data_IF_356059798461
#
_entry.id   IF_356059798461
#
_cell.length_a   1.000
_cell.length_b   1.000
_cell.length_c   1.000
_cell.angle_alpha   90.00
_cell.angle_beta   90.00
_cell.angle_gamma   90.00
#
_symmetry.space_group_name_H-M   'P 1'
#
loop_
_entity.id
_entity.type
_entity.pdbx_description
1 polymer ?
#
# COMPACT_ATOMS: atom_id res chain seq x y z
N UNK A 1 -19.37 -15.11 17.94
CA UNK A 1 -19.48 -14.14 16.71
C UNK A 1 -18.54 -14.19 16.11
N UNK A 2 -18.20 -15.04 14.51
CA UNK A 2 -16.89 -14.95 14.30
C UNK A 2 -16.89 -13.44 13.74
N UNK A 3 -16.54 -12.55 14.05
CA UNK A 3 -15.97 -11.19 13.08
C UNK A 3 -14.71 -12.08 12.24
N UNK A 4 -15.18 -12.75 10.92
CA UNK A 4 -14.22 -12.49 9.93
C UNK A 4 -13.99 -11.22 9.11
N UNK A 5 -12.93 -10.78 9.57
CA UNK A 5 -12.08 -9.53 8.82
C UNK A 5 -11.11 -10.75 7.50
N UNK A 6 -11.62 -11.12 7.02
CA UNK A 6 -11.31 -11.62 5.76
C UNK A 6 -9.91 -10.63 5.10
N UNK A 7 -8.90 -10.36 6.45
CA UNK A 7 -8.23 -9.52 5.83
C UNK A 7 -6.90 -10.73 4.89
N UNK A 8 -6.39 -10.28 4.14
CA UNK A 8 -5.53 -10.75 3.04
C UNK A 8 -3.78 -10.79 3.99
N UNK A 9 -3.38 -11.98 4.17
CA UNK A 9 -2.07 -12.11 5.09
C UNK A 9 -1.28 -12.59 3.25
N UNK A 10 -0.35 -11.82 3.13
CA UNK A 10 0.45 -12.43 2.25
C UNK A 10 1.29 -13.84 2.25
N UNK A 11 1.06 -14.78 1.67
CA UNK A 11 1.87 -16.06 1.40
C UNK A 11 3.19 -15.77 0.87
N UNK A 12 3.74 -14.95 1.13
CA UNK A 12 5.65 -15.54 0.96
C UNK A 12 6.66 -15.72 1.75
N UNK A 13 7.65 -15.95 1.67
CA UNK A 13 8.43 -16.81 2.40
C UNK A 13 9.44 -15.18 3.33
N UNK A 14 8.42 -14.32 3.51
CA UNK A 14 9.05 -13.09 4.27
C UNK A 14 9.84 -13.73 5.58
N UNK A 15 10.77 -13.00 6.20
CA UNK A 15 11.05 -13.55 7.55
C UNK A 15 10.01 -13.23 9.06
N UNK A 16 10.04 -13.91 9.98
CA UNK A 16 9.33 -14.11 10.39
C UNK A 16 8.86 -12.93 11.51
N UNK A 17 9.81 -11.81 11.23
CA UNK A 17 9.86 -10.54 12.30
C UNK A 17 9.02 -9.52 11.23
N UNK A 18 8.99 -9.82 9.75
CA UNK A 18 8.61 -9.00 9.18
C UNK A 18 6.61 -9.32 8.70
N UNK A 19 6.12 -8.53 9.46
CA UNK A 19 4.27 -8.12 9.39
C UNK A 19 4.03 -7.70 7.98
N UNK A 20 2.81 -8.53 7.06
CA UNK A 20 2.25 -7.78 5.95
C UNK A 20 0.85 -8.23 5.55
N UNK A 21 -0.27 -7.13 5.68
CA UNK A 21 -1.44 -6.93 5.54
C UNK A 21 -2.31 -6.54 4.24
N UNK A 22 -3.07 -6.67 3.28
CA UNK A 22 -3.91 -6.02 2.90
C UNK A 22 -5.60 -6.57 3.41
N UNK A 23 -5.86 -5.22 4.40
CA UNK A 23 -7.35 -5.36 4.20
C UNK A 23 -8.28 -5.17 3.27
N UNK A 24 -9.50 -5.50 3.44
CA UNK A 24 -10.72 -5.64 2.33
C UNK A 24 -11.22 -4.43 2.79
N UNK A 25 -12.83 -4.36 2.17
CA UNK A 25 -13.89 -3.80 2.64
C UNK A 25 -14.79 -3.83 3.79
N UNK A 26 -14.10 -5.14 4.36
CA UNK A 26 -14.90 -5.79 5.11
C UNK A 26 -15.18 -5.25 7.16
N UNK A 27 -16.12 -5.49 7.88
CA UNK A 27 -15.91 -4.95 8.96
C UNK A 27 -15.75 -3.66 9.57
N UNK A 28 -15.83 -3.04 8.76
CA UNK A 28 -15.62 -1.43 9.34
C UNK A 28 -16.72 -0.54 9.76
N UNK A 29 -17.40 0.76 9.51
CA UNK A 29 -18.21 1.67 10.29
C UNK A 29 -18.82 2.06 9.12
N UNK A 30 -17.93 2.50 8.13
CA UNK A 30 -18.39 3.36 7.02
C UNK A 30 -19.69 2.96 6.39
N UNK A 31 -20.57 3.77 5.61
CA UNK A 31 -21.55 3.82 5.38
C UNK A 31 -21.34 3.90 3.77
N UNK A 32 -22.69 3.53 3.69
CA UNK A 32 -22.92 3.26 1.72
C UNK A 32 -22.60 5.36 0.83
N UNK A 33 -21.53 5.15 -0.21
CA UNK A 33 -21.22 4.42 -1.08
C UNK A 33 -19.64 3.54 -0.35
N UNK A 34 -19.06 4.19 0.89
CA UNK A 34 -17.94 3.50 0.97
C UNK A 34 -18.13 2.64 1.92
N UNK A 35 -18.87 1.60 2.70
CA UNK A 35 -19.22 0.52 3.11
C UNK A 35 -18.34 -0.99 2.75
N UNK A 36 -17.81 -0.96 3.74
CA UNK A 36 -17.53 -0.60 5.16
C UNK A 36 -16.55 -0.30 5.84
N UNK A 37 -14.93 -1.05 5.27
CA UNK A 37 -13.58 -0.44 6.28
C UNK A 37 -12.92 0.68 5.23
N UNK A 38 -13.29 1.81 5.06
CA UNK A 38 -13.04 2.60 4.35
C UNK A 38 -11.75 3.48 5.18
N UNK A 39 -10.39 3.23 4.75
CA UNK A 39 -9.37 3.98 5.33
C UNK A 39 -9.07 5.44 4.68
N UNK A 40 -9.08 5.43 3.60
CA UNK A 40 -9.00 6.68 3.11
C UNK A 40 -9.83 8.18 3.66
N UNK A 41 -9.47 9.49 3.83
CA UNK A 41 -9.88 10.26 4.20
C UNK A 41 -9.94 11.59 3.38
N UNK A 42 -10.04 11.17 2.12
CA UNK A 42 -9.49 11.76 0.94
C UNK A 42 -10.74 11.69 -0.09
N UNK A 43 -11.91 11.01 -0.08
CA UNK A 43 -12.78 10.09 -1.05
C UNK A 43 -14.37 10.82 -0.49
N UNK A 44 -14.14 11.57 0.37
CA UNK A 44 -15.85 12.19 0.69
C UNK A 44 -15.80 11.54 1.50
N UNK A 45 -15.90 10.40 2.38
CA UNK A 45 -16.39 9.39 3.69
C UNK A 45 -16.48 10.66 4.76
N UNK A 46 -17.37 10.01 5.90
CA UNK A 46 -17.46 11.00 6.96
C UNK A 46 -16.15 10.23 7.91
N UNK A 47 -15.39 11.54 7.89
CA UNK A 47 -14.22 11.74 8.88
C UNK A 47 -14.16 10.65 10.05
N UNK A 48 -14.84 10.86 10.75
CA UNK A 48 -14.92 10.11 12.03
C UNK A 48 -15.26 8.77 12.14
N UNK A 49 -15.71 8.46 11.08
CA UNK A 49 -16.27 6.83 10.65
C UNK A 49 -14.66 6.17 9.73
N UNK A 50 -13.86 6.89 9.43
CA UNK A 50 -12.41 7.27 8.80
C UNK A 50 -11.96 6.73 10.10
N UNK A 51 -11.70 7.75 10.93
CA UNK A 51 -11.21 7.24 11.69
C UNK A 51 -10.97 6.09 12.95
N UNK A 52 -12.67 5.90 13.05
CA UNK A 52 -13.13 4.58 14.04
C UNK A 52 -11.88 3.63 13.41
N UNK A 53 -12.59 3.46 11.60
CA UNK A 53 -11.65 2.05 10.47
C UNK A 53 -10.47 2.61 10.86
N UNK A 54 -9.58 3.37 10.72
CA UNK A 54 -8.06 3.48 11.06
C UNK A 54 -7.83 3.06 12.54
N UNK A 55 -8.67 3.62 13.38
CA UNK A 55 -8.33 3.02 15.28
C UNK A 55 -8.63 1.64 15.07
N UNK A 56 -9.34 0.71 14.48
CA UNK A 56 -9.92 -0.23 14.44
C UNK A 56 -8.29 -1.22 13.59
N UNK A 57 -8.05 -0.46 12.43
CA UNK A 57 -6.77 -1.32 12.07
C UNK A 57 -5.62 -1.83 12.69
N UNK A 58 -5.41 -0.67 13.81
CA UNK A 58 -4.64 -0.66 14.66
C UNK A 58 -4.59 -1.15 15.98
N UNK A 59 -5.96 -1.67 15.98
CA UNK A 59 -5.92 -2.47 17.38
C UNK A 59 -6.20 -3.90 16.84
N UNK A 60 -6.52 -4.32 15.97
CA UNK A 60 -6.91 -5.62 15.55
C UNK A 60 -5.57 -5.93 15.25
N UNK A 61 -4.90 -5.32 14.52
CA UNK A 61 -3.59 -6.21 14.27
C UNK A 61 -2.01 -5.42 15.02
N UNK A 62 -2.83 -5.00 16.24
CA UNK A 62 -1.53 -5.03 17.07
C UNK A 62 -0.47 -4.07 16.69
N UNK A 63 -0.76 -3.01 16.20
CA UNK A 63 0.33 -2.07 15.47
C UNK A 63 1.14 -1.39 16.45
N UNK A 64 2.12 -2.08 16.47
CA UNK A 64 3.95 -0.68 17.32
C UNK A 64 2.78 0.97 17.00
N UNK A 65 3.03 1.65 16.16
CA UNK A 65 2.13 2.33 15.63
C UNK A 65 1.18 2.81 15.01
N UNK A 66 0.67 3.66 14.66
CA UNK A 66 -0.64 4.40 13.33
C UNK A 66 0.46 4.30 12.21
N UNK A 67 0.06 3.53 11.31
CA UNK A 67 0.34 4.23 9.90
C UNK A 67 0.65 5.13 9.33
N UNK A 68 1.87 6.20 8.66
CA UNK A 68 2.21 7.46 7.78
C UNK A 68 1.16 6.91 6.95
N UNK A 69 0.01 7.55 6.92
CA UNK A 69 -0.87 8.16 5.60
C UNK A 69 -0.44 9.13 4.99
N UNK A 70 0.11 8.49 3.48
CA UNK A 70 0.14 9.48 2.83
C UNK A 70 -0.51 10.18 1.74
N UNK A 71 -0.52 11.08 1.07
CA UNK A 71 -1.42 11.95 0.03
C UNK A 71 -0.64 11.61 -1.20
N UNK A 72 -1.78 10.69 -1.75
CA UNK A 72 -1.03 9.60 -2.61
C UNK A 72 -1.49 10.46 -4.31
N UNK A 73 -0.57 10.81 -4.96
CA UNK A 73 -1.23 11.58 -6.57
C UNK A 73 -0.53 10.41 -7.27
N UNK A 74 -0.61 9.35 -7.59
CA UNK A 74 -0.61 8.31 -8.44
C UNK A 74 1.28 8.81 -9.24
N UNK A 75 2.02 9.56 -8.43
CA UNK A 75 2.99 9.87 -8.93
C UNK A 75 4.44 8.55 -8.45
N UNK A 76 5.91 9.02 -8.42
CA UNK A 76 6.72 7.89 -8.45
C UNK A 76 7.71 8.02 -6.85
N UNK A 77 7.09 9.53 -6.01
CA UNK A 77 7.73 9.77 -5.05
C UNK A 77 7.94 8.64 -3.96
N UNK A 78 9.08 8.30 -3.19
CA UNK A 78 8.82 7.57 -2.05
C UNK A 78 9.68 8.25 -0.70
N UNK A 79 9.33 7.86 -0.06
CA UNK A 79 9.78 8.72 1.54
C UNK A 79 10.30 7.71 2.75
N UNK A 80 10.38 7.67 3.10
CA UNK A 80 11.16 6.92 4.65
C UNK A 80 9.99 7.79 5.47
N UNK A 81 9.36 6.31 5.88
CA UNK A 81 8.10 6.81 6.69
C UNK A 81 8.64 7.16 8.25
N UNK A 82 9.90 6.72 8.23
CA UNK A 82 10.16 7.32 9.92
C UNK A 82 10.31 8.82 10.17
N UNK A 83 10.53 9.17 8.90
CA UNK A 83 11.11 10.94 8.64
C UNK A 83 9.81 11.97 8.13
N UNK A 84 8.64 11.21 8.10
CA UNK A 84 7.71 12.25 7.51
C UNK A 84 6.58 11.90 8.71
N UNK A 85 5.66 13.03 8.20
CA UNK A 85 4.20 12.79 9.24
C UNK A 85 3.13 12.46 8.42
N UNK A 86 2.34 12.17 8.71
CA UNK A 86 0.43 12.18 7.68
C UNK A 86 0.49 12.85 7.09
N UNK A 87 0.15 12.56 6.00
CA UNK A 87 -0.32 13.79 4.83
C UNK A 87 0.84 14.38 4.23
N UNK A 88 1.92 13.55 3.89
CA UNK A 88 2.97 13.67 3.03
C UNK A 88 2.33 12.98 1.84
N UNK A 89 2.96 13.99 0.79
CA UNK A 89 2.92 13.57 -1.21
C UNK A 89 3.69 12.78 -1.26
N UNK A 90 3.67 11.29 -1.59
CA UNK A 90 3.96 10.24 -1.86
C UNK A 90 3.48 9.11 -2.14
N UNK A 91 3.80 8.11 -3.20
CA UNK A 91 2.69 7.28 -3.70
C UNK A 91 3.55 5.86 -3.17
N UNK A 92 4.36 5.97 -1.79
CA UNK A 92 4.61 4.70 -1.46
C UNK A 92 6.01 5.44 0.08
N UNK A 93 6.27 4.46 0.61
CA UNK A 93 7.04 4.57 1.79
C UNK A 93 8.04 3.26 2.00
N UNK A 94 9.25 3.34 2.85
CA UNK A 94 9.84 2.56 3.31
C UNK A 94 10.54 2.60 4.24
N UNK A 95 10.93 1.72 5.49
CA UNK A 95 11.16 2.14 6.91
C UNK A 95 12.85 0.95 6.64
N UNK A 96 13.50 1.38 7.33
CA UNK A 96 14.24 0.26 8.27
C UNK A 96 14.49 0.39 10.06
N UNK A 97 13.38 1.17 10.39
CA UNK A 97 13.11 1.20 11.40
C UNK A 97 12.39 -0.17 12.07
N UNK A 98 12.41 -0.79 12.89
CA UNK A 98 11.55 -1.55 13.96
C UNK A 98 10.25 -0.50 14.30
N UNK A 99 9.19 -1.01 14.60
CA UNK A 99 7.91 -0.18 14.97
C UNK A 99 7.41 0.99 14.09
N UNK A 100 8.14 1.37 12.86
CA UNK A 100 7.24 2.25 11.77
C UNK A 100 6.30 1.26 10.89
N UNK A 101 5.26 1.57 10.33
CA UNK A 101 4.19 0.85 9.73
C UNK A 101 3.79 1.54 8.04
N UNK A 102 4.78 1.16 7.49
CA UNK A 102 4.51 1.53 6.20
C UNK A 102 2.77 1.20 5.65
N UNK A 103 2.43 1.83 4.61
CA UNK A 103 0.95 1.52 4.19
C UNK A 103 0.88 2.47 2.74
N UNK A 104 -0.21 1.76 2.26
CA UNK A 104 -0.45 2.70 0.94
C UNK A 104 -2.11 2.59 0.95
N UNK A 105 -2.76 3.30 0.50
CA UNK A 105 -4.24 3.28 0.06
C UNK A 105 -4.70 3.22 -1.46
N UNK A 106 -5.62 1.75 -1.60
CA UNK A 106 -5.82 1.32 -2.71
C UNK A 106 -7.70 0.97 -2.87
N UNK A 107 -7.64 1.18 -3.86
CA UNK A 107 -9.44 1.02 -4.27
C UNK A 107 -8.76 -0.16 -5.38
N UNK A 108 -8.23 -0.04 -6.47
CA UNK A 108 -8.47 -0.57 -7.48
C UNK A 108 -7.04 -0.68 -8.08
N UNK A 109 -5.86 0.23 -7.62
CA UNK A 109 -4.44 0.25 -8.40
C UNK A 109 -3.65 -0.86 -7.37
N UNK A 110 -2.64 -1.45 -7.88
CA UNK A 110 -2.10 -2.61 -7.35
C UNK A 110 -1.36 -2.05 -6.04
N UNK A 111 -0.78 -2.52 -4.86
CA UNK A 111 -0.11 -2.38 -3.56
C UNK A 111 0.78 -3.43 -3.86
N UNK A 112 2.01 -2.75 -3.87
CA UNK A 112 3.12 -3.76 -3.60
C UNK A 112 3.71 -3.60 -2.61
N UNK A 113 4.05 -4.67 -1.60
CA UNK A 113 4.78 -4.97 -0.26
C UNK A 113 6.28 -5.14 -1.04
N UNK A 114 7.03 -5.08 -0.05
CA UNK A 114 8.35 -5.32 -0.68
C UNK A 114 8.98 -5.44 0.92
N UNK A 115 9.92 -6.32 1.40
CA UNK A 115 11.12 -6.66 1.86
C UNK A 115 12.50 -7.32 1.76
N UNK A 116 13.49 -7.05 2.65
CA UNK A 116 14.33 -7.84 2.38
C UNK A 116 14.35 -9.37 2.94
N UNK A 117 15.48 -10.10 2.80
CA UNK A 117 15.31 -11.43 3.50
C UNK A 117 16.10 -11.46 4.54
N UNK A 118 16.86 -10.43 5.70
CA UNK A 118 17.05 -10.04 6.90
C UNK A 118 16.04 -9.57 7.54
N UNK A 119 14.60 -8.89 6.77
CA UNK A 119 14.03 -8.24 7.41
C UNK A 119 14.04 -7.17 8.10
N UNK A 120 14.95 -6.73 7.80
CA UNK A 120 15.56 -5.04 8.40
C UNK A 120 15.25 -4.19 7.18
N UNK A 121 14.59 -4.06 6.06
CA UNK A 121 13.97 -3.40 5.27
C UNK A 121 12.68 -3.05 4.86
N UNK A 122 11.33 -2.56 4.98
CA UNK A 122 10.40 -2.92 4.47
C UNK A 122 9.66 -1.87 4.04
N UNK A 123 8.86 -2.20 2.64
CA UNK A 123 8.25 -0.83 2.08
C UNK A 123 7.17 -0.93 1.54
N UNK A 124 6.05 0.18 1.15
CA UNK A 124 4.83 -0.36 0.49
C UNK A 124 4.61 0.70 -0.74
N UNK A 125 4.39 0.54 -1.26
CA UNK A 125 4.14 1.13 -2.88
C UNK A 125 2.40 1.06 -3.52
N UNK A 126 2.51 1.92 -3.71
CA UNK A 126 1.16 1.92 -4.66
C UNK A 126 1.36 2.58 -5.89
N UNK A 127 1.15 0.99 -7.01
CA UNK A 127 1.63 1.01 -7.94
C UNK A 127 0.75 1.20 -8.76
N UNK A 128 -0.57 2.44 -9.19
CA UNK A 128 -1.77 2.49 -10.13
C UNK A 128 -0.44 2.54 -11.18
N UNK A 129 -1.58 2.52 -12.27
CA UNK A 129 -0.58 2.67 -14.15
C UNK A 129 0.52 3.70 -13.86
N UNK A 130 -0.22 5.06 -13.72
CA UNK A 130 0.29 6.20 -14.03
C UNK A 130 2.05 5.62 -13.52
N UNK A 131 1.93 5.68 -12.06
CA UNK A 131 2.97 5.41 -11.22
C UNK A 131 3.97 4.55 -11.49
N UNK A 132 3.67 2.90 -12.48
CA UNK A 132 4.01 1.86 -12.63
C UNK A 132 4.42 2.42 -14.16
N UNK A 133 4.23 3.00 -15.26
CA UNK A 133 4.64 3.85 -15.90
C UNK A 133 5.77 4.71 -15.90
N UNK A 134 5.70 4.94 -14.57
CA UNK A 134 6.69 6.74 -14.52
C UNK A 134 7.66 5.78 -13.82
N UNK A 135 8.03 4.42 -13.16
CA UNK A 135 9.16 3.85 -12.33
C UNK A 135 9.17 4.41 -11.00
N UNK A 136 7.90 4.11 -10.45
CA UNK A 136 7.37 3.70 -9.29
C UNK A 136 8.37 2.75 -8.63
N UNK A 137 8.08 1.44 -8.82
CA UNK A 137 8.98 0.22 -8.61
C UNK A 137 10.16 -0.02 -8.17
N UNK A 138 11.02 0.58 -9.21
CA UNK A 138 12.19 1.42 -9.92
C UNK A 138 12.85 2.35 -8.68
N UNK A 139 12.31 3.56 -8.28
CA UNK A 139 12.35 4.24 -7.06
C UNK A 139 12.11 3.05 -5.83
N UNK A 140 11.08 2.19 -5.84
CA UNK A 140 11.16 1.65 -4.52
C UNK A 140 12.60 0.81 -4.24
N UNK A 141 13.21 0.19 -5.22
CA UNK A 141 14.03 -0.74 -4.92
C UNK A 141 15.34 0.54 -4.67
N UNK A 142 15.15 1.56 -5.60
CA UNK A 142 16.28 2.97 -5.10
C UNK A 142 16.50 2.99 -3.83
N UNK A 143 15.25 3.34 -3.13
CA UNK A 143 15.31 3.38 -1.90
C UNK A 143 15.13 2.71 -1.07
N UNK A 144 14.96 1.18 -1.24
CA UNK A 144 15.42 0.14 -0.36
C UNK A 144 17.41 -0.03 -0.21
N UNK A 145 17.84 0.38 -1.46
CA UNK A 145 19.17 0.22 -2.02
C UNK A 145 19.76 -1.23 -0.80
N UNK A 146 18.99 -2.20 -2.10
CA UNK A 146 19.14 -3.58 -1.63
C UNK A 146 19.60 -4.41 -3.03
N UNK A 147 20.21 -5.36 -2.76
CA UNK A 147 20.48 -5.85 -4.34
C UNK A 147 18.97 -6.94 -4.73
N UNK A 148 18.70 -6.87 -6.12
CA UNK A 148 17.88 -7.68 -6.22
C UNK A 148 16.90 -9.28 -5.83
N UNK A 149 18.35 -10.12 -5.45
CA UNK A 149 18.35 -11.12 -5.35
C UNK A 149 17.92 -11.42 -3.41
N UNK A 150 18.39 -10.12 -3.26
CA UNK A 150 18.14 -9.85 -1.39
C UNK A 150 16.98 -9.80 -0.84
N UNK A 151 15.94 -9.20 -2.42
CA UNK A 151 15.04 -8.43 -2.17
C UNK A 151 13.83 -9.86 -2.46
N UNK A 152 12.44 -9.49 -1.54
CA UNK A 152 10.88 -10.09 -1.97
C UNK A 152 9.92 -9.03 -2.08
N UNK A 153 8.90 -9.55 -2.86
CA UNK A 153 7.71 -8.71 -3.65
C UNK A 153 7.04 -9.37 -3.59
N UNK A 154 5.64 -8.95 -2.82
CA UNK A 154 4.16 -9.37 -2.81
C UNK A 154 3.41 -8.47 -3.51
N UNK A 155 2.68 -8.64 -4.72
CA UNK A 155 1.38 -8.45 -5.14
C UNK A 155 0.27 -8.52 -4.94
N UNK A 156 -0.30 -7.51 -4.25
CA UNK A 156 -1.91 -7.70 -3.58
C UNK A 156 -2.68 -7.83 -4.35
N UNK A 157 -3.62 -7.54 -3.80
CA UNK A 157 -5.28 -7.17 -5.02
C UNK A 157 -5.40 -6.14 -5.50
N UNK A 158 -5.87 -6.03 -7.40
CA UNK A 158 -5.82 -4.76 -8.04
C UNK A 158 -6.82 -5.38 -8.88
N UNK A 159 -7.21 -4.57 -9.47
CA UNK A 159 -8.35 -4.33 -10.46
C UNK A 159 -8.12 -5.51 -11.44
N UNK A 160 -9.07 -6.43 -12.51
CA UNK A 160 -8.70 -7.52 -13.36
C UNK A 160 -8.62 -6.76 -14.64
N UNK A 161 -8.21 -7.11 -15.33
CA UNK A 161 -8.38 -6.42 -16.65
C UNK A 161 -10.13 -6.81 -17.17
N UNK A 162 -11.02 -7.68 -16.97
CA UNK A 162 -12.37 -7.98 -17.75
C UNK A 162 -13.15 -6.44 -16.36
N UNK A 163 -12.77 -5.76 -15.83
CA UNK A 163 -13.24 -4.52 -14.98
C UNK A 163 -12.36 -2.94 -15.15
N UNK A 164 -11.27 -3.20 -16.03
CA UNK A 164 -10.49 -2.07 -16.35
C UNK A 164 -10.03 -2.02 -17.78
N UNK A 165 -11.08 -1.14 -18.57
CA UNK A 165 -10.45 -0.96 -19.94
C UNK A 165 -9.83 0.42 -20.39
N UNK A 166 -9.45 0.51 -20.52
CA UNK A 166 -8.15 1.56 -20.97
C UNK A 166 -7.78 1.60 -22.44
N UNK A 167 -7.47 2.92 -22.83
CA UNK A 167 -7.48 3.69 -24.17
C UNK A 167 -6.02 3.28 -24.74
N UNK A 168 -5.57 3.54 -25.91
CA UNK A 168 -4.50 3.58 -26.52
C UNK A 168 -3.35 4.14 -25.48
N UNK A 169 -3.30 5.72 -25.30
CA UNK A 169 -2.54 6.33 -24.36
C UNK A 169 -1.99 5.42 -23.49
N UNK A 170 -2.78 4.75 -22.83
CA UNK A 170 -1.88 3.68 -21.31
C UNK A 170 -1.05 3.08 -21.96
N UNK A 171 -1.48 1.84 -23.04
CA UNK A 171 -0.29 1.48 -23.90
C UNK A 171 0.52 1.70 -24.59
N UNK A 172 0.53 3.53 -24.97
CA UNK A 172 1.95 3.86 -25.75
C UNK A 172 2.88 4.55 -24.72
N UNK A 173 2.22 4.84 -23.35
CA UNK A 173 3.12 5.32 -22.38
C UNK A 173 3.96 3.79 -21.66
N UNK A 174 3.53 2.88 -21.48
CA UNK A 174 4.09 1.91 -21.34
C UNK A 174 5.72 1.41 -22.37
N UNK A 175 4.89 1.19 -23.96
CA UNK A 175 5.71 1.21 -24.69
C UNK A 175 7.01 2.05 -24.97
N UNK A 176 6.95 3.14 -24.81
CA UNK A 176 7.74 4.67 -24.98
C UNK A 176 9.43 3.90 -23.91
N UNK A 177 8.74 3.08 -22.75
CA UNK A 177 9.78 2.56 -21.77
C UNK A 177 10.50 1.54 -22.10
N UNK A 178 9.15 0.25 -22.74
CA UNK A 178 10.42 -0.85 -22.81
C UNK A 178 9.01 -1.33 -24.20
N UNK A 179 9.62 -0.98 -25.71
CA UNK A 179 9.53 -1.22 -26.55
C UNK A 179 9.42 -2.17 -27.26
#
# INVERSE_FOLDING_TARGET
>A
MKNSTDWIIPNWPAPANVQAYATTRLGGVSRTPYAGFNLGDHVGDVVQDVAVNRAQLKRRLNLPAAPVWLDQVHDTQFVNAAEVAAGYTADGSYTIEAGVVCAVLTADCLPVLLCNREGSKVAAAHAGWRGLANGVIETTLTALDTRPENLMAWLGPAIGPQAFEVGAEVREKFMAHDP
#
